data_IF_169695162039
#
_entry.id   IF_169695162039
#
_cell.length_a   1.000
_cell.length_b   1.000
_cell.length_c   1.000
_cell.angle_alpha   90.00
_cell.angle_beta   90.00
_cell.angle_gamma   90.00
#
_symmetry.space_group_name_H-M   'P 1'
#
loop_
_entity.id
_entity.type
_entity.pdbx_description
1 polymer ?
#
# COMPACT_ATOMS: atom_id res chain seq x y z
N UNK A 1 0.64 -6.71 14.30
CA UNK A 1 0.84 -6.10 14.87
C UNK A 1 1.82 -4.88 14.06
N UNK A 2 1.93 -3.62 14.21
CA UNK A 2 2.35 -2.01 13.57
C UNK A 2 3.44 -1.71 14.10
N UNK A 3 4.36 -1.15 13.53
CA UNK A 3 5.62 -0.54 13.76
C UNK A 3 4.81 0.89 14.51
N UNK A 4 5.61 1.47 15.37
CA UNK A 4 5.55 2.96 15.60
C UNK A 4 5.03 3.91 14.18
N UNK A 5 5.89 3.28 13.41
CA UNK A 5 6.12 3.95 11.57
C UNK A 5 4.46 3.47 11.17
N UNK A 6 3.79 2.85 11.55
CA UNK A 6 2.31 2.69 10.93
C UNK A 6 2.33 1.28 9.81
N UNK A 7 3.68 0.57 9.65
CA UNK A 7 3.87 -0.46 9.03
C UNK A 7 3.38 -1.38 9.31
N UNK A 8 3.21 -2.43 8.71
CA UNK A 8 2.75 -3.94 8.62
C UNK A 8 3.85 -4.91 9.40
N UNK A 9 4.10 -5.06 10.78
CA UNK A 9 5.53 -6.16 10.99
C UNK A 9 4.92 -7.18 10.71
N UNK A 10 4.23 -7.99 11.24
CA UNK A 10 3.88 -8.88 11.76
C UNK A 10 2.10 -9.68 11.48
N UNK A 11 1.78 -10.12 11.22
CA UNK A 11 0.50 -10.88 11.33
C UNK A 11 0.77 -12.02 12.15
N UNK A 12 -0.51 -12.50 12.73
CA UNK A 12 -0.69 -14.07 13.36
C UNK A 12 -1.86 -14.37 12.57
N UNK A 13 -1.90 -15.38 12.26
CA UNK A 13 -3.44 -16.25 11.74
C UNK A 13 -3.96 -16.61 13.04
N UNK A 14 -5.09 -17.19 12.65
CA UNK A 14 -5.96 -18.05 13.91
C UNK A 14 -5.50 -20.03 13.94
N UNK A 15 -4.74 -20.02 13.36
CA UNK A 15 -4.07 -21.32 13.31
C UNK A 15 -2.99 -21.28 13.60
N UNK A 16 -2.18 -20.07 14.30
CA UNK A 16 -1.56 -20.03 15.52
C UNK A 16 0.07 -20.03 14.58
N UNK A 17 -0.06 -19.33 12.86
CA UNK A 17 1.21 -19.39 12.37
C UNK A 17 1.45 -17.64 12.70
N UNK A 18 2.75 -17.55 12.69
CA UNK A 18 3.21 -16.06 12.51
C UNK A 18 4.29 -16.05 11.35
N UNK A 19 3.85 -14.58 11.33
CA UNK A 19 4.67 -14.32 9.50
C UNK A 19 4.88 -12.80 9.57
N UNK A 20 6.15 -12.46 9.04
CA UNK A 20 7.05 -10.79 9.26
C UNK A 20 7.07 -11.00 7.66
N UNK A 21 6.58 -9.85 8.04
CA UNK A 21 6.85 -8.51 6.77
C UNK A 21 8.47 -7.67 6.27
N UNK A 22 8.54 -7.77 5.24
CA UNK A 22 9.82 -6.90 4.82
C UNK A 22 9.85 -6.01 3.95
N UNK A 23 10.08 -4.64 3.97
CA UNK A 23 9.81 -3.68 2.97
C UNK A 23 10.62 -3.08 2.26
N UNK A 24 10.45 -2.22 1.32
CA UNK A 24 11.63 -1.40 0.55
C UNK A 24 11.16 0.00 1.37
N UNK A 25 12.25 0.93 0.90
CA UNK A 25 12.47 2.38 0.99
C UNK A 25 11.21 3.25 1.00
N UNK A 26 10.10 2.77 0.81
CA UNK A 26 8.58 3.20 0.27
C UNK A 26 7.73 2.98 0.75
N UNK A 27 7.96 1.79 1.76
CA UNK A 27 7.09 0.85 2.46
C UNK A 27 6.21 -0.19 2.01
N UNK A 28 6.85 -0.61 1.16
CA UNK A 28 5.96 -1.78 0.04
C UNK A 28 6.14 -2.93 0.52
N UNK A 29 5.65 -3.90 0.58
CA UNK A 29 5.74 -5.13 1.64
C UNK A 29 6.50 -5.91 0.31
N UNK A 30 8.19 -6.19 0.28
CA UNK A 30 8.65 -6.50 -0.79
C UNK A 30 8.96 -8.33 -0.83
N UNK A 31 9.22 -8.89 0.82
CA UNK A 31 9.22 -10.22 1.20
C UNK A 31 8.06 -10.66 2.46
N UNK A 32 7.89 -11.55 2.77
CA UNK A 32 7.23 -12.28 3.70
C UNK A 32 8.05 -13.29 4.38
N UNK A 33 7.94 -13.44 5.37
CA UNK A 33 8.83 -14.68 5.83
C UNK A 33 7.77 -15.62 7.18
N UNK A 34 8.24 -16.91 7.45
CA UNK A 34 7.43 -17.49 8.39
C UNK A 34 8.54 -17.35 9.75
N UNK A 35 7.57 -17.91 10.75
CA UNK A 35 8.72 -18.19 12.13
C UNK A 35 9.68 -18.73 12.04
N UNK A 36 10.42 -19.55 11.35
CA UNK A 36 11.83 -20.08 10.98
C UNK A 36 12.50 -19.37 10.03
N UNK A 37 12.30 -18.01 9.79
CA UNK A 37 12.71 -17.24 8.94
C UNK A 37 12.93 -17.10 6.80
N UNK A 38 12.23 -18.70 6.71
CA UNK A 38 12.13 -18.56 5.66
C UNK A 38 10.97 -17.80 4.77
N UNK A 39 11.46 -17.37 3.25
CA UNK A 39 10.51 -16.92 2.64
C UNK A 39 9.59 -16.64 2.12
N UNK A 40 8.03 -17.33 2.22
CA UNK A 40 7.18 -17.76 1.73
C UNK A 40 6.32 -16.64 1.08
N UNK A 41 6.45 -15.55 0.77
CA UNK A 41 5.76 -14.55 -0.47
C UNK A 41 7.43 -13.57 -0.54
N UNK A 42 7.22 -13.70 -1.76
CA UNK A 42 8.29 -12.35 -2.58
C UNK A 42 7.41 -12.04 -3.64
N UNK A 43 8.07 -10.62 -4.12
CA UNK A 43 7.20 -9.28 -4.76
C UNK A 43 8.10 -8.26 -5.12
N UNK A 44 7.93 -8.32 -6.14
CA UNK A 44 9.03 -7.29 -6.79
C UNK A 44 7.89 -6.02 -8.18
N UNK A 45 7.57 -4.67 -7.40
CA UNK A 45 7.04 -3.91 -8.02
C UNK A 45 7.43 -3.03 -9.05
N UNK A 46 7.00 -2.50 -10.10
CA UNK A 46 7.48 -1.62 -11.21
C UNK A 46 6.90 0.02 -10.21
N UNK A 47 7.45 0.93 -10.46
CA UNK A 47 7.62 2.11 -9.91
C UNK A 47 6.11 2.72 -9.54
N UNK A 48 5.10 2.19 -10.36
CA UNK A 48 3.66 2.62 -10.10
C UNK A 48 2.50 1.58 -9.06
N UNK A 49 3.21 0.65 -8.95
CA UNK A 49 2.47 -0.62 -8.28
C UNK A 49 2.39 -1.79 -8.66
N UNK A 50 2.56 -1.95 -10.01
CA UNK A 50 2.15 -3.37 -11.24
C UNK A 50 3.22 -4.47 -10.61
N UNK A 51 2.55 -5.91 -10.29
CA UNK A 51 3.36 -7.14 -9.98
C UNK A 51 4.57 -7.03 -11.15
N UNK A 52 5.40 -6.81 -10.82
CA UNK A 52 6.47 -7.02 -12.20
C UNK A 52 7.22 -8.90 -12.03
N UNK A 53 7.10 -8.82 -10.62
CA UNK A 53 6.95 -10.45 -10.23
C UNK A 53 6.78 -10.78 -9.07
N UNK A 54 6.29 -11.88 -9.02
CA UNK A 54 5.60 -12.17 -7.44
C UNK A 54 5.80 -13.97 -7.49
N UNK A 55 5.60 -14.46 -5.64
CA UNK A 55 5.69 -15.99 -5.55
C UNK A 55 4.76 -15.32 -4.24
N UNK A 56 3.81 -16.10 -4.02
CA UNK A 56 2.62 -15.99 -3.54
C UNK A 56 2.64 -17.52 -3.03
N UNK A 57 2.70 -18.10 -1.72
CA UNK A 57 2.90 -19.57 -0.66
C UNK A 57 1.53 -19.11 0.03
N UNK A 58 1.42 -17.93 0.59
CA UNK A 58 0.59 -17.82 1.88
C UNK A 58 0.02 -16.22 1.15
N UNK A 59 -1.76 -16.35 1.03
CA UNK A 59 -2.54 -15.64 0.56
C UNK A 59 -2.06 -14.20 1.34
N UNK A 60 -1.84 -12.79 0.95
CA UNK A 60 -2.05 -11.65 2.24
C UNK A 60 -2.12 -10.45 0.88
N UNK A 61 -3.44 -10.03 1.22
CA UNK A 61 -4.09 -8.76 0.77
C UNK A 61 -2.99 -7.69 0.89
N UNK A 62 -2.02 -7.51 1.41
CA UNK A 62 -1.47 -6.02 2.04
C UNK A 62 -0.12 -5.86 1.13
N UNK A 63 0.28 -4.58 0.10
CA UNK A 63 1.72 -5.08 -0.68
C UNK A 63 1.68 -3.65 -1.44
N UNK A 64 2.07 -3.08 -2.49
CA UNK A 64 2.52 -2.33 -2.51
C UNK A 64 1.84 -1.02 -1.63
N UNK A 65 3.19 -0.05 -1.16
CA UNK A 65 3.11 1.06 -0.50
C UNK A 65 1.80 0.81 1.23
N UNK A 66 1.41 -0.70 1.64
CA UNK A 66 0.50 -1.05 2.35
C UNK A 66 -0.68 -0.83 2.00
N UNK A 67 -1.17 -0.52 0.77
CA UNK A 67 -2.54 -0.92 -0.27
C UNK A 67 -3.01 -2.35 -0.19
N UNK A 68 -4.11 -2.43 0.48
CA UNK A 68 -5.16 -3.41 0.22
C UNK A 68 -5.37 -3.72 -1.18
N UNK A 69 -4.59 -5.20 -1.58
CA UNK A 69 -4.59 -5.11 -2.88
C UNK A 69 -6.19 -6.03 -2.75
N UNK A 70 -7.34 -6.04 -4.07
CA UNK A 70 -8.11 -6.73 -3.98
C UNK A 70 -8.27 -7.75 -5.15
N UNK A 71 -7.83 -8.78 -5.11
CA UNK A 71 -7.55 -9.82 -6.23
C UNK A 71 -8.75 -9.57 -7.59
N UNK A 72 -9.89 -9.52 -7.17
CA UNK A 72 -10.66 -9.94 -8.00
C UNK A 72 -11.27 -8.26 -9.17
N UNK A 73 -10.41 -7.59 -8.55
CA UNK A 73 -10.80 -6.52 -9.90
C UNK A 73 -9.42 -5.66 -9.79
N UNK A 74 -8.29 -6.21 -9.10
CA UNK A 74 -7.14 -5.67 -9.19
C UNK A 74 -6.91 -4.42 -9.06
N UNK A 75 -7.38 -4.30 -7.74
CA UNK A 75 -7.27 -2.65 -7.13
C UNK A 75 -6.48 -2.45 -6.08
N UNK A 76 -5.87 -1.51 -6.17
CA UNK A 76 -5.12 -1.40 -4.48
C UNK A 76 -6.07 -0.26 -3.63
N UNK A 77 -6.41 -0.52 -2.71
CA UNK A 77 -7.15 0.53 -1.55
C UNK A 77 -6.77 0.79 -0.79
N UNK A 78 -6.52 2.32 -0.31
CA UNK A 78 -5.70 2.87 0.04
C UNK A 78 -6.88 4.23 1.31
N UNK A 79 -7.05 3.47 2.23
CA UNK A 79 -8.05 4.46 3.49
C UNK A 79 -9.50 4.35 2.46
N UNK A 80 -9.73 5.51 1.99
CA UNK A 80 -11.05 5.75 1.06
C UNK A 80 -11.25 5.68 -0.44
N UNK A 81 -9.82 5.56 -0.80
CA UNK A 81 -9.47 5.42 -2.29
C UNK A 81 -9.36 4.52 -3.03
N UNK A 82 -9.57 3.96 -3.93
CA UNK A 82 -8.92 2.96 -4.92
C UNK A 82 -8.18 3.42 -6.07
N UNK A 83 -7.12 2.87 -5.92
CA UNK A 83 -6.21 3.12 -7.29
C UNK A 83 -6.17 1.69 -8.48
N UNK A 84 -6.37 2.26 -9.51
CA UNK A 84 -6.12 1.66 -10.56
C UNK A 84 -4.77 1.26 -10.97
N UNK A 85 -4.09 0.36 -10.91
CA UNK A 85 -2.93 0.38 -11.74
C UNK A 85 -2.57 -0.36 -12.90
N UNK A 86 -3.82 -0.48 -13.42
CA UNK A 86 -4.06 -0.75 -14.99
C UNK A 86 -3.54 0.54 -15.85
N UNK A 87 -4.64 1.39 -15.56
CA UNK A 87 -4.43 2.53 -15.83
C UNK A 87 -3.80 3.77 -15.16
N UNK A 88 -2.97 3.38 -13.87
CA UNK A 88 -2.31 3.83 -13.28
C UNK A 88 -2.97 5.40 -12.74
N UNK A 89 -4.19 5.39 -12.22
CA UNK A 89 -5.09 6.33 -11.64
C UNK A 89 -6.15 6.17 -10.77
N UNK A 90 -6.45 7.20 -10.01
CA UNK A 90 -7.66 6.99 -8.60
C UNK A 90 -8.65 6.43 -9.43
N UNK A 91 -9.74 5.58 -8.81
CA UNK A 91 -10.88 5.69 -9.46
C UNK A 91 -11.85 6.40 -8.91
N UNK A 92 -11.62 7.37 -7.88
CA UNK A 92 -13.04 8.34 -7.45
C UNK A 92 -12.01 9.87 -7.27
N UNK A 93 -12.73 10.66 -7.32
CA UNK A 93 -12.11 11.47 -7.30
C UNK A 93 -11.31 12.15 -5.99
N UNK A 94 -10.27 12.94 -5.71
CA UNK A 94 -10.30 13.56 -4.59
C UNK A 94 -10.68 13.86 -4.06
N UNK A 95 -11.33 13.24 -2.55
CA UNK A 95 -12.34 13.93 -1.59
C UNK A 95 -12.36 15.94 -1.33
N UNK A 96 -12.61 16.21 -1.97
CA UNK A 96 -12.62 17.24 -1.29
C UNK A 96 -13.01 17.59 -0.21
N UNK A 97 -11.81 17.90 0.94
CA UNK A 97 -12.29 19.03 2.23
C UNK A 97 -12.79 19.83 1.86
N UNK A 98 -14.07 20.31 1.94
CA UNK A 98 -14.86 21.38 1.83
C UNK A 98 -15.03 21.96 3.05
N UNK A 99 -14.28 22.58 3.68
CA UNK A 99 -14.02 24.27 4.73
C UNK A 99 -12.77 23.54 5.29
N UNK A 100 -11.79 24.07 4.87
CA UNK A 100 -11.32 25.21 5.90
C UNK A 100 -11.77 26.80 4.89
N UNK A 101 -11.41 27.38 6.14
CA UNK A 101 -11.89 28.97 5.81
C UNK A 101 -10.30 29.51 5.15
N UNK A 102 -10.34 29.51 3.88
CA UNK A 102 -8.96 30.25 3.13
C UNK A 102 -8.40 31.76 4.47
N UNK A 103 -7.97 31.26 5.37
CA UNK A 103 -7.00 32.50 6.74
C UNK A 103 -6.00 31.52 6.31
N UNK A 104 -4.89 32.46 5.26
CA UNK A 104 -3.72 32.81 5.03
C UNK A 104 -2.68 31.38 6.04
N UNK A 105 -2.33 30.34 5.52
CA UNK A 105 -0.72 29.77 6.01
C UNK A 105 -0.05 29.96 5.13
N UNK A 106 1.59 30.26 5.04
CA UNK A 106 2.30 30.07 4.38
C UNK A 106 3.17 28.88 3.74
N UNK A 107 3.70 29.29 2.95
CA UNK A 107 4.11 28.05 1.98
C UNK A 107 4.91 26.92 2.76
N UNK A 108 4.35 25.78 3.06
CA UNK A 108 4.88 24.47 3.14
C UNK A 108 3.74 24.05 2.78
N UNK A 109 3.96 23.59 1.74
CA UNK A 109 3.54 21.45 1.57
C UNK A 109 4.72 20.96 1.62
N UNK A 110 4.82 20.10 2.43
CA UNK A 110 5.56 19.12 2.10
C UNK A 110 5.03 17.75 2.69
N UNK A 111 4.78 17.16 1.90
CA UNK A 111 4.79 15.43 1.48
C UNK A 111 3.79 14.74 1.63
N UNK A 112 3.23 15.04 0.32
CA UNK A 112 2.16 13.97 -0.18
C UNK A 112 1.93 14.09 -2.26
N UNK A 113 2.54 14.98 -2.50
CA UNK A 113 2.87 15.26 -3.91
C UNK A 113 2.84 14.15 -4.95
N UNK A 114 3.44 13.26 -4.58
CA UNK A 114 3.63 12.27 -5.59
C UNK A 114 2.50 11.25 -6.14
N UNK A 115 1.46 11.30 -5.56
CA UNK A 115 0.50 10.18 -5.86
C UNK A 115 -1.05 10.97 -6.07
N UNK A 116 -0.64 12.94 -6.22
CA UNK A 116 -2.06 13.57 -5.95
C UNK A 116 -2.54 14.34 -7.55
N UNK A 117 -1.05 13.94 -8.45
CA UNK A 117 -1.36 13.94 -9.71
C UNK A 117 -2.26 13.26 -10.71
N UNK A 118 -2.92 12.67 -10.35
CA UNK A 118 -3.81 11.11 -11.09
C UNK A 118 -4.81 11.31 -11.15
N UNK A 119 -5.21 12.68 -11.28
CA UNK A 119 -6.67 12.71 -10.68
C UNK A 119 -8.03 11.91 -12.16
N UNK A 120 -9.13 12.11 -11.55
CA UNK A 120 -10.35 10.84 -12.46
C UNK A 120 -10.39 12.27 -13.19
N UNK A 121 -10.37 11.94 -14.85
CA UNK A 121 -11.01 12.66 -16.06
C UNK A 121 -12.49 12.72 -15.79
#
# INVERSE_FOLDING_TARGET
>A
MRCSCGLLNSERTPDGKAYYYLFDGRGSIVRMTDSTGAVVNQYGYDPFGGDASRTIVVNNPWRYAGGYYESTTGLYTFGIRSLDIQFNRWTQRTPSVAAWPRRSRPITFRLSLFMAEKDVV
#
